data_IF_112863831096
#
_entry.id   IF_112863831096
#
_cell.length_a   1.000
_cell.length_b   1.000
_cell.length_c   1.000
_cell.angle_alpha   90.00
_cell.angle_beta   90.00
_cell.angle_gamma   90.00
#
_symmetry.space_group_name_H-M   'P 1'
#
loop_
_entity.id
_entity.type
_entity.pdbx_description
1 polymer ?
#
# COMPACT_ATOMS: atom_id res chain seq x y z
N UNK A 1 9.36 21.05 4.79
CA UNK A 1 8.77 21.31 3.78
C UNK A 1 7.02 21.18 3.94
N UNK A 2 6.54 21.82 4.30
CA UNK A 2 5.08 21.31 4.25
C UNK A 2 4.41 20.89 2.69
N UNK A 3 4.28 19.64 2.86
CA UNK A 3 3.81 18.58 1.58
C UNK A 3 2.52 19.52 1.15
N UNK A 4 2.34 20.36 0.31
CA UNK A 4 1.14 20.54 -0.24
C UNK A 4 0.02 18.91 -0.94
N UNK A 5 0.30 17.80 0.21
CA UNK A 5 -0.32 17.01 -0.38
C UNK A 5 -1.81 17.10 -0.18
N UNK A 6 -2.07 17.26 0.88
CA UNK A 6 -3.42 17.99 1.53
C UNK A 6 -4.50 18.11 0.36
N UNK A 7 -3.82 19.62 -0.22
CA UNK A 7 -4.45 20.56 -1.06
C UNK A 7 -4.66 19.82 -2.39
N UNK A 8 -4.19 18.23 -2.55
CA UNK A 8 -4.67 18.09 -3.76
C UNK A 8 -5.45 16.43 -3.65
N UNK A 9 -6.28 16.02 -2.07
CA UNK A 9 -6.69 15.07 -2.28
C UNK A 9 -7.91 15.86 -1.60
N UNK A 10 -9.42 15.11 -2.28
CA UNK A 10 -10.71 15.33 -1.88
C UNK A 10 -11.26 14.30 -0.91
N UNK A 11 -11.85 14.86 -0.04
CA UNK A 11 -12.97 14.25 0.70
C UNK A 11 -14.52 14.38 0.71
N UNK A 12 -15.13 13.15 0.37
CA UNK A 12 -16.45 13.07 0.40
C UNK A 12 -17.11 12.57 1.59
N UNK A 13 -18.20 13.18 2.32
CA UNK A 13 -18.42 12.57 3.80
C UNK A 13 -19.64 11.80 3.50
N UNK A 14 -19.90 10.46 3.91
CA UNK A 14 -20.81 10.16 3.92
C UNK A 14 -20.96 8.76 2.67
N UNK A 15 -19.53 7.84 2.21
CA UNK A 15 -19.11 7.59 1.41
C UNK A 15 -18.06 6.78 1.77
N UNK A 16 -18.31 5.17 1.45
CA UNK A 16 -19.32 4.63 0.78
C UNK A 16 -20.85 4.17 2.01
N UNK A 17 -20.25 4.79 2.69
CA UNK A 17 -21.29 4.59 3.57
C UNK A 17 -21.57 5.80 4.59
N UNK A 18 -22.81 6.17 5.57
CA UNK A 18 -22.69 7.63 6.16
C UNK A 18 -21.82 6.98 7.26
N UNK A 19 -21.22 8.09 7.80
CA UNK A 19 -20.38 8.35 8.99
C UNK A 19 -18.79 8.29 8.28
N UNK A 20 -18.69 7.71 7.12
CA UNK A 20 -17.48 7.18 6.49
C UNK A 20 -16.86 8.87 6.06
N UNK A 21 -15.61 8.75 5.62
CA UNK A 21 -14.84 10.37 5.29
C UNK A 21 -14.05 9.46 4.17
N UNK A 22 -14.70 9.75 3.29
CA UNK A 22 -13.46 8.96 2.21
C UNK A 22 -12.35 10.30 1.47
N UNK A 23 -11.15 10.02 1.40
CA UNK A 23 -10.49 10.55 1.11
C UNK A 23 -10.19 9.93 -0.42
N UNK A 24 -10.01 10.90 -1.47
CA UNK A 24 -10.20 10.96 -2.73
C UNK A 24 -8.59 11.41 -3.32
N UNK A 25 -8.42 10.07 -3.84
CA UNK A 25 -6.71 10.62 -4.28
C UNK A 25 -7.43 10.84 -6.08
N UNK A 26 -8.17 10.75 -6.90
CA UNK A 26 -8.13 10.89 -8.11
C UNK A 26 -7.24 11.98 -8.63
N UNK A 27 -7.47 13.46 -7.77
CA UNK A 27 -7.09 14.66 -8.56
C UNK A 27 -5.45 14.39 -8.31
N UNK A 28 -4.83 13.29 -7.49
CA UNK A 28 -3.16 13.71 -7.59
C UNK A 28 -3.13 12.62 -8.78
N UNK A 29 -3.87 11.44 -9.14
CA UNK A 29 -3.39 10.76 -10.37
C UNK A 29 -3.75 10.99 -11.67
N UNK A 30 -4.95 12.07 -11.95
CA UNK A 30 -5.25 12.67 -13.03
C UNK A 30 -3.98 13.59 -13.51
N UNK A 31 -3.33 14.43 -12.47
CA UNK A 31 -2.51 15.32 -12.55
C UNK A 31 -1.11 14.67 -12.98
N UNK A 32 -0.64 14.84 -14.30
CA UNK A 32 0.54 14.08 -14.26
C UNK A 32 2.09 15.04 -13.09
N UNK A 33 1.55 15.93 -12.67
CA UNK A 33 3.12 16.85 -12.06
C UNK A 33 2.50 16.33 -10.32
N UNK A 34 1.38 16.59 -9.94
CA UNK A 34 1.50 15.96 -9.03
C UNK A 34 1.40 13.95 -8.32
N UNK A 35 1.40 13.51 -9.46
CA UNK A 35 1.29 12.20 -9.61
C UNK A 35 2.96 11.89 -9.43
N UNK A 36 3.53 12.36 -10.29
CA UNK A 36 5.07 12.69 -10.46
C UNK A 36 5.93 12.83 -9.19
N UNK A 37 5.36 13.85 -8.28
CA UNK A 37 5.76 14.54 -7.20
C UNK A 37 5.62 13.19 -6.03
N UNK A 38 4.10 12.53 -6.08
CA UNK A 38 4.05 11.71 -5.41
C UNK A 38 5.17 10.46 -5.70
N UNK A 39 5.31 10.03 -6.58
CA UNK A 39 6.14 8.60 -7.01
C UNK A 39 7.95 9.23 -6.34
N UNK A 40 8.06 10.31 -6.55
CA UNK A 40 9.28 10.93 -6.27
C UNK A 40 9.37 10.82 -4.57
N UNK A 41 8.08 10.86 -3.98
CA UNK A 41 8.26 11.17 -2.38
C UNK A 41 8.01 9.82 -1.99
N UNK A 42 7.36 8.67 -2.45
CA UNK A 42 7.63 7.63 -2.26
C UNK A 42 8.84 6.98 -2.76
N UNK A 43 9.48 7.48 -3.85
CA UNK A 43 10.48 6.64 -4.22
C UNK A 43 11.84 7.16 -3.00
N UNK A 44 12.26 8.42 -2.72
CA UNK A 44 12.76 8.97 -1.27
C UNK A 44 12.48 8.52 -0.60
N UNK A 45 11.69 8.34 -0.32
CA UNK A 45 11.13 7.35 1.44
C UNK A 45 11.16 5.73 1.48
N UNK A 46 11.60 4.99 0.45
CA UNK A 46 12.06 4.02 0.42
C UNK A 46 13.50 3.42 0.22
N UNK A 47 13.94 3.98 -0.20
CA UNK A 47 15.33 4.53 -0.75
C UNK A 47 16.48 3.96 0.81
N UNK A 48 16.14 4.23 2.08
CA UNK A 48 17.19 3.70 2.69
C UNK A 48 16.69 2.20 2.82
N UNK A 49 15.46 1.79 2.86
CA UNK A 49 15.18 0.49 2.89
C UNK A 49 15.95 -0.74 1.73
N UNK A 50 16.48 -0.38 0.60
CA UNK A 50 16.99 -1.01 -0.21
C UNK A 50 16.04 -2.09 -0.78
N UNK A 51 14.89 -1.81 -1.43
CA UNK A 51 14.18 -2.98 -1.83
C UNK A 51 14.81 -3.64 -3.14
N UNK A 52 14.44 -4.89 -2.97
CA UNK A 52 14.80 -6.32 -4.64
C UNK A 52 14.13 -5.42 -5.25
N UNK A 53 12.50 -5.75 -4.66
CA UNK A 53 11.17 -5.33 -5.31
C UNK A 53 10.38 -5.20 -4.44
N UNK A 54 9.65 -4.38 -5.72
CA UNK A 54 8.03 -3.25 -4.86
C UNK A 54 6.73 -4.51 -4.80
N UNK A 55 6.25 -3.98 -4.14
CA UNK A 55 4.78 -4.94 -3.98
C UNK A 55 3.62 -3.98 -3.40
N UNK A 56 2.81 -4.51 -4.73
CA UNK A 56 1.33 -3.46 -4.98
C UNK A 56 0.15 -3.87 -4.32
N UNK A 57 -0.55 -3.48 -3.53
CA UNK A 57 -1.31 -4.00 -3.02
C UNK A 57 -3.29 -3.64 -4.19
N UNK A 58 -3.78 -4.81 -4.59
CA UNK A 58 -4.88 -4.73 -5.29
C UNK A 58 -5.80 -3.79 -4.51
N UNK A 59 -6.48 -2.45 -5.31
CA UNK A 59 -6.40 -2.24 -6.65
C UNK A 59 -5.64 -1.11 -6.33
N UNK A 60 -5.46 0.77 -5.82
CA UNK A 60 -5.00 1.30 -5.65
C UNK A 60 -3.59 1.32 -5.45
N UNK A 61 -2.92 0.91 -4.70
CA UNK A 61 -1.44 0.52 -4.27
C UNK A 61 -0.69 0.64 -5.91
N UNK A 62 -1.62 -0.21 -6.44
CA UNK A 62 -0.84 -0.67 -8.25
C UNK A 62 -0.24 0.63 -8.64
N UNK A 63 -1.41 1.84 -8.91
CA UNK A 63 -0.69 3.09 -9.44
C UNK A 63 0.39 3.80 -8.36
N UNK A 64 0.78 3.63 -7.59
CA UNK A 64 1.94 4.00 -7.06
C UNK A 64 3.13 3.28 -7.29
N UNK A 65 2.83 2.16 -6.55
CA UNK A 65 4.00 0.95 -7.12
C UNK A 65 4.81 0.70 -8.46
N UNK A 66 3.81 0.61 -9.61
CA UNK A 66 4.44 0.41 -10.69
C UNK A 66 5.48 1.82 -11.34
N UNK A 67 4.75 3.45 -11.19
CA UNK A 67 5.82 4.38 -11.56
C UNK A 67 6.67 4.28 -10.50
N UNK A 68 6.43 4.18 -9.55
CA UNK A 68 7.85 3.84 -8.28
C UNK A 68 8.98 2.87 -8.37
N UNK A 69 8.15 1.50 -8.78
CA UNK A 69 9.48 0.84 -9.11
C UNK A 69 10.34 1.17 -10.60
N UNK A 70 9.17 1.75 -11.69
CA UNK A 70 10.15 2.23 -13.06
C UNK A 70 10.98 3.47 -11.85
N UNK A 71 10.90 4.35 -11.21
CA UNK A 71 12.09 5.32 -11.10
C UNK A 71 13.38 4.55 -10.12
N UNK A 72 12.77 3.62 -9.39
CA UNK A 72 13.81 2.80 -9.24
C UNK A 72 14.87 1.57 -9.28
N UNK A 73 13.90 1.51 -10.60
CA UNK A 73 14.97 0.36 -12.08
C UNK A 73 14.53 -0.85 -10.93
N UNK A 74 12.75 -1.46 -10.14
CA UNK A 74 12.38 -2.42 -9.75
C UNK A 74 11.91 -3.11 -10.14
N UNK A 75 11.10 -4.77 -10.41
CA UNK A 75 9.90 -5.00 -10.27
C UNK A 75 9.21 -4.68 -8.93
N UNK A 76 7.48 -5.05 -9.56
CA UNK A 76 6.66 -5.29 -9.12
C UNK A 76 6.33 -6.35 -8.76
N UNK A 77 5.61 -6.72 -7.62
CA UNK A 77 4.79 -8.17 -7.34
C UNK A 77 3.46 -7.48 -7.14
N UNK A 78 2.57 -8.31 -7.50
CA UNK A 78 0.89 -7.89 -7.19
C UNK A 78 0.74 -8.78 -6.35
N UNK A 79 0.09 -7.73 -5.27
CA UNK A 79 -1.10 -8.99 -4.15
C UNK A 79 -2.33 -8.28 -4.32
N UNK A 80 -3.07 -9.18 -4.37
CA UNK A 80 -4.57 -9.31 -4.96
C UNK A 80 -5.28 -10.00 -4.50
N UNK A 81 -6.84 -9.46 -4.63
CA UNK A 81 -7.99 -10.33 -3.63
C UNK A 81 -8.00 -11.57 -4.58
N UNK A 82 -8.47 -12.78 -3.36
CA UNK A 82 -8.89 -14.11 -4.16
C UNK A 82 -9.49 -14.19 -5.09
N UNK A 83 -8.84 -15.10 -6.10
CA UNK A 83 -9.72 -15.31 -7.65
C UNK A 83 -9.22 -14.36 -8.42
N UNK A 84 -8.58 -13.27 -8.15
CA UNK A 84 -7.99 -12.66 -8.99
C UNK A 84 -6.63 -12.87 -9.82
N UNK A 85 -5.62 -13.66 -9.67
CA UNK A 85 -4.40 -14.19 -10.00
C UNK A 85 -4.78 -16.07 -10.23
N UNK A 86 -3.75 -16.19 -11.31
CA UNK A 86 -3.78 -17.62 -12.42
C UNK A 86 -2.59 -18.29 -11.22
N UNK A 87 -2.51 -19.62 -11.77
CA UNK A 87 -1.63 -20.61 -11.32
C UNK A 87 -1.94 -20.78 -9.74
N UNK A 88 -1.11 -21.54 -8.90
CA UNK A 88 -0.37 -21.60 -7.86
C UNK A 88 -0.60 -20.35 -6.97
N UNK A 89 -1.25 -20.38 -5.95
CA UNK A 89 -1.34 -18.73 -4.66
C UNK A 89 -0.93 -19.52 -3.59
N UNK A 90 -0.45 -18.21 -2.72
CA UNK A 90 -0.63 -18.38 -1.49
C UNK A 90 -1.43 -17.51 -1.03
N UNK A 91 -2.45 -17.84 0.33
CA UNK A 91 -3.81 -17.35 0.39
C UNK A 91 -3.30 -16.72 1.81
N UNK A 92 -3.80 -15.39 2.20
CA UNK A 92 -4.00 -15.51 3.60
C UNK A 92 -5.36 -14.24 3.70
N UNK A 93 -6.06 -14.25 5.02
CA UNK A 93 -7.62 -14.34 4.87
C UNK A 93 -7.10 -12.99 6.41
N UNK A 94 -7.97 -12.21 6.60
CA UNK A 94 -8.23 -11.13 7.20
C UNK A 94 -9.65 -10.77 7.68
N UNK A 95 -10.24 -10.73 9.10
CA UNK A 95 -11.00 -9.91 9.24
C UNK A 95 -11.77 -8.46 8.91
N UNK A 96 -12.58 -8.45 8.40
CA UNK A 96 -13.41 -6.64 8.09
C UNK A 96 -13.99 -6.67 9.41
N UNK A 97 -14.43 -4.90 9.20
CA UNK A 97 -15.22 -4.71 10.13
C UNK A 97 -16.66 -5.12 10.09
N UNK A 98 -17.06 -6.00 8.78
CA UNK A 98 -18.16 -6.50 8.44
C UNK A 98 -17.77 -7.69 7.78
N UNK A 99 -17.15 -9.36 8.15
CA UNK A 99 -17.19 -10.31 7.21
C UNK A 99 -15.74 -10.49 7.20
N UNK A 100 -14.82 -10.96 6.07
CA UNK A 100 -13.88 -11.42 6.34
C UNK A 100 -13.17 -10.95 5.02
N UNK A 101 -11.75 -10.68 4.65
CA UNK A 101 -11.40 -10.79 2.88
C UNK A 101 -10.43 -11.87 3.23
N UNK A 102 -9.58 -11.89 1.59
CA UNK A 102 -8.40 -12.91 1.27
C UNK A 102 -7.61 -11.84 0.55
N UNK A 103 -6.39 -11.74 0.66
CA UNK A 103 -5.65 -11.83 -0.66
C UNK A 103 -4.60 -13.00 -1.00
N UNK A 104 -3.78 -12.65 -2.15
CA UNK A 104 -3.19 -14.03 -2.94
C UNK A 104 -2.08 -13.28 -2.91
N UNK A 105 -1.33 -14.27 -3.30
CA UNK A 105 0.18 -13.98 -3.90
C UNK A 105 0.50 -14.98 -4.74
N UNK A 106 1.19 -15.02 -5.64
CA UNK A 106 1.77 -16.66 -6.60
C UNK A 106 2.79 -17.28 -6.35
N UNK A 107 2.58 -18.30 -5.75
CA UNK A 107 3.91 -18.87 -5.44
C UNK A 107 5.27 -19.07 -6.17
N UNK A 108 5.06 -18.96 -7.26
CA UNK A 108 6.35 -18.91 -8.04
C UNK A 108 6.86 -17.82 -8.77
N UNK A 109 6.38 -16.58 -8.28
CA UNK A 109 7.26 -15.48 -7.64
C UNK A 109 8.30 -15.83 -7.01
N UNK A 110 9.47 -15.07 -7.70
CA UNK A 110 10.87 -14.97 -6.73
C UNK A 110 11.02 -14.20 -5.71
N UNK A 111 10.15 -14.94 -4.65
CA UNK A 111 10.48 -13.76 -3.27
C UNK A 111 11.10 -14.44 -2.18
N UNK A 112 11.44 -15.39 -2.10
CA UNK A 112 12.77 -15.99 -1.09
C UNK A 112 13.87 -14.99 -0.38
N UNK A 113 13.86 -14.41 0.17
CA UNK A 113 15.27 -14.08 0.46
C UNK A 113 15.34 -12.19 0.21
N UNK A 114 14.00 -12.20 -0.60
CA UNK A 114 14.02 -10.44 -1.22
C UNK A 114 13.21 -9.54 -0.02
N UNK A 115 13.94 -8.72 -0.10
CA UNK A 115 13.36 -7.27 0.75
C UNK A 115 12.31 -6.20 -0.04
N UNK A 116 11.13 -6.66 0.55
CA UNK A 116 10.37 -6.31 -0.20
C UNK A 116 9.26 -4.87 0.54
N UNK A 117 9.14 -4.19 0.03
CA UNK A 117 8.56 -3.03 0.52
C UNK A 117 6.83 -2.53 -0.68
N UNK A 118 5.98 -2.55 1.15
CA UNK A 118 4.55 -2.90 0.40
C UNK A 118 4.45 -1.13 0.13
N UNK A 119 3.39 -0.73 -0.89
CA UNK A 119 2.95 0.23 -1.15
C UNK A 119 1.59 0.18 -1.60
N UNK A 120 0.67 0.80 -0.69
CA UNK A 120 -0.92 1.10 -0.91
C UNK A 120 -1.12 2.54 -0.64
N UNK A 121 -2.23 3.13 -1.34
CA UNK A 121 -2.95 4.43 -1.44
C UNK A 121 -3.27 4.57 0.89
N UNK A 122 -3.89 3.79 1.00
CA UNK A 122 -4.57 4.31 2.48
C UNK A 122 -3.72 3.30 3.61
N UNK A 123 -3.86 3.80 4.92
CA UNK A 123 -3.62 2.96 5.87
C UNK A 123 -5.23 3.54 6.65
N UNK A 124 -5.66 2.52 7.07
CA UNK A 124 -6.65 2.51 7.80
C UNK A 124 -6.80 2.17 9.13
N UNK A 125 -7.36 0.87 9.31
CA UNK A 125 -7.24 -0.07 10.10
C UNK A 125 -5.95 -1.00 10.36
N UNK A 126 -5.41 -1.16 9.27
CA UNK A 126 -3.70 -1.80 8.72
C UNK A 126 -4.19 -3.31 8.58
N UNK A 127 -5.60 -4.00 8.49
CA UNK A 127 -5.88 -5.33 8.78
C UNK A 127 -5.39 -5.67 7.11
N UNK A 128 -5.59 -5.19 5.51
CA UNK A 128 -4.54 -5.03 4.51
C UNK A 128 -3.75 -5.29 4.45
N UNK A 129 -2.52 -4.39 5.10
CA UNK A 129 -1.38 -4.38 5.45
C UNK A 129 -0.71 -5.43 6.27
N UNK A 130 -1.49 -5.72 7.40
CA UNK A 130 -0.70 -6.69 8.43
C UNK A 130 -1.31 -8.23 7.55
N UNK A 131 -2.25 -8.21 6.81
CA UNK A 131 -2.14 -9.32 5.87
C UNK A 131 -1.27 -10.08 4.59
N UNK A 132 -0.99 -8.59 4.38
CA UNK A 132 -0.04 -8.75 3.08
C UNK A 132 1.14 -9.06 3.68
N UNK A 133 1.77 -8.40 4.95
CA UNK A 133 3.20 -8.37 5.73
C UNK A 133 3.19 -9.89 5.78
N UNK A 134 2.20 -10.83 6.76
CA UNK A 134 2.28 -12.03 6.88
C UNK A 134 2.42 -12.87 5.63
N UNK A 135 1.74 -12.41 4.44
CA UNK A 135 1.67 -13.38 3.50
C UNK A 135 3.27 -13.30 2.60
N UNK A 136 3.66 -12.16 2.28
CA UNK A 136 4.90 -12.03 2.19
C UNK A 136 5.95 -12.92 2.49
N UNK A 137 5.95 -12.50 4.35
CA UNK A 137 6.83 -13.51 5.09
C UNK A 137 6.69 -14.75 5.03
N UNK A 138 5.38 -15.40 4.58
CA UNK A 138 5.06 -16.69 4.58
C UNK A 138 5.68 -17.39 3.27
N UNK A 139 5.61 -16.17 2.27
CA UNK A 139 6.92 -16.86 0.98
C UNK A 139 7.82 -16.66 1.12
N UNK A 140 8.51 -16.21 2.11
CA UNK A 140 10.05 -16.28 2.35
C UNK A 140 10.70 -14.96 2.19
N UNK A 141 9.86 -13.75 1.63
CA UNK A 141 10.05 -12.71 1.64
C UNK A 141 10.72 -12.18 2.53
N UNK A 142 11.83 -10.50 2.87
CA UNK A 142 11.75 -10.17 4.44
C UNK A 142 10.82 -8.90 3.64
N UNK A 143 9.82 -8.18 4.74
CA UNK A 143 8.97 -6.79 4.36
C UNK A 143 10.08 -5.81 5.16
N UNK A 144 10.85 -5.00 4.57
CA UNK A 144 11.75 -3.66 5.16
C UNK A 144 10.60 -2.47 5.58
N UNK A 145 10.00 -2.58 4.93
CA UNK A 145 9.06 -1.32 5.17
C UNK A 145 7.28 -1.13 4.47
N UNK A 146 6.65 -0.46 4.66
CA UNK A 146 5.58 -0.25 4.30
C UNK A 146 5.31 1.12 4.04
N UNK A 147 5.19 1.95 2.73
CA UNK A 147 4.60 3.19 2.43
C UNK A 147 3.09 3.48 2.18
N UNK A 148 2.79 4.14 2.49
CA UNK A 148 1.49 4.59 1.90
C UNK A 148 1.35 6.64 1.76
N UNK A 149 -0.04 6.43 0.82
CA UNK A 149 0.03 7.71 0.77
C UNK A 149 -0.47 8.72 1.97
N UNK A 150 -1.85 8.02 2.28
CA UNK A 150 -2.61 8.59 3.40
C UNK A 150 -2.41 7.62 4.68
N UNK A 151 -2.29 8.53 5.89
CA UNK A 151 -2.24 7.56 6.86
C UNK A 151 -3.64 8.24 8.04
N UNK A 152 -4.77 7.33 7.84
CA UNK A 152 -5.63 7.92 8.97
C UNK A 152 -5.50 7.55 10.63
N UNK A 153 -4.74 8.32 11.63
CA UNK A 153 -3.94 7.90 12.44
C UNK A 153 -4.91 7.25 13.92
N UNK A 154 -5.77 7.98 13.83
CA UNK A 154 -7.17 7.64 15.17
C UNK A 154 -7.64 6.17 14.69
N UNK A 155 -7.24 5.38 14.03
CA UNK A 155 -7.46 3.95 13.48
C UNK A 155 -6.64 3.32 13.82
N UNK A 156 -5.35 3.90 14.26
CA UNK A 156 -4.14 2.74 14.87
C UNK A 156 -3.67 1.87 13.92
N UNK A 157 -3.69 1.77 13.15
CA UNK A 157 -3.53 0.75 11.68
C UNK A 157 -2.00 0.30 12.05
N UNK A 158 -0.97 1.44 12.10
CA UNK A 158 0.42 1.34 12.36
C UNK A 158 0.97 0.01 13.54
N UNK A 159 -0.24 0.20 14.41
CA UNK A 159 -0.14 -1.08 15.90
C UNK A 159 -0.26 -2.33 15.09
N UNK A 160 -0.66 -2.52 14.09
CA UNK A 160 -1.14 -4.06 13.64
C UNK A 160 0.21 -4.37 12.38
N UNK A 161 1.27 -3.62 12.32
CA UNK A 161 2.69 -3.91 11.50
C UNK A 161 3.50 -4.24 12.66
N UNK A 162 4.44 -4.85 11.66
CA UNK A 162 5.93 -5.15 12.34
C UNK A 162 6.62 -4.74 11.52
N UNK A 163 6.90 -4.16 10.45
CA UNK A 163 7.95 -3.58 9.64
C UNK A 163 7.81 -2.33 9.44
N UNK A 164 8.40 -1.37 9.71
CA UNK A 164 7.95 0.47 9.55
C UNK A 164 7.70 0.58 8.50
N UNK A 165 6.37 1.79 9.05
CA UNK A 165 5.40 2.09 8.21
C UNK A 165 6.29 3.57 7.91
N UNK A 166 6.09 4.25 6.44
CA UNK A 166 6.12 5.38 6.07
C UNK A 166 5.01 6.19 5.67
N UNK A 167 4.18 7.29 6.12
CA UNK A 167 2.99 7.97 5.45
C UNK A 167 3.47 9.59 4.94
N UNK A 168 2.78 9.42 3.96
CA UNK A 168 3.55 11.04 3.13
C UNK A 168 2.26 12.03 3.45
N UNK A 169 1.40 11.87 4.03
CA UNK A 169 -0.01 12.70 4.44
C UNK A 169 -0.46 11.78 6.30
N UNK A 170 -1.20 12.18 6.70
CA UNK A 170 -1.52 11.79 7.83
C UNK A 170 -2.61 12.87 8.59
N UNK A 171 -3.60 11.93 9.24
CA UNK A 171 -4.93 12.97 9.10
C UNK A 171 -5.20 12.14 10.56
N UNK A 172 -5.69 13.25 11.39
CA UNK A 172 -5.43 12.66 13.04
C UNK A 172 -7.27 13.56 13.73
N UNK A 173 -7.99 13.11 12.14
CA UNK A 173 -9.50 13.37 12.36
C UNK A 173 -10.38 12.56 12.36
#
# INVERSE_FOLDING_TARGET
>A
MSNHLDAWIQTYPDFPKPGILFYDIAPIIEHPDRLKTVCHLISDAITEWAPDVLVGIDSRGFLFATPVALLMDLGVVMVRKKGKLPGEVREESYALEYGEATLAVQKDRELAGKRVVLIDDLLATGGTLAATEKLLNDSGAVVVGTVVLIELELLKGRDNLKAPVKSLQVYDE
#
